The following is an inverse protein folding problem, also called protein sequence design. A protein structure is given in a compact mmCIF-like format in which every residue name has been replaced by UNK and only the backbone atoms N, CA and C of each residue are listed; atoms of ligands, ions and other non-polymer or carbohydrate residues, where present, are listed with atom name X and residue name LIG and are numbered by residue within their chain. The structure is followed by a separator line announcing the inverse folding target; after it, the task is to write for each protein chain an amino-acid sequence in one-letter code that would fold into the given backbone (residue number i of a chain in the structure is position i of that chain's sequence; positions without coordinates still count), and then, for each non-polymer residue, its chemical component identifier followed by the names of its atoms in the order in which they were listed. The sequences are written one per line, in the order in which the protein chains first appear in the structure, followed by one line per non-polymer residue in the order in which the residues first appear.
data_IF_242163016367
#
_entry.id   IF_242163016367
#
_cell.length_a   1.000
_cell.length_b   1.000
_cell.length_c   1.000
_cell.angle_alpha   90.00
_cell.angle_beta   90.00
_cell.angle_gamma   90.00
#
_symmetry.space_group_name_H-M   'P 1'
#
loop_
_entity.id
_entity.type
_entity.pdbx_description
1 polymer ?
#
# COMPACT_ATOMS: atom_id res chain seq x y z
N UNK A 1 39.34 40.38 -4.24
CA UNK A 1 37.61 40.23 -4.20
C UNK A 1 37.49 41.18 -2.68
N UNK A 2 37.33 42.61 -2.76
CA UNK A 2 37.66 43.49 -1.04
C UNK A 2 36.09 43.27 -0.75
N UNK A 3 35.66 42.61 0.55
CA UNK A 3 34.43 42.99 0.94
C UNK A 3 34.31 43.97 1.94
N UNK A 4 33.55 45.31 2.03
CA UNK A 4 33.90 46.25 3.08
C UNK A 4 32.53 45.90 4.32
N UNK A 5 32.73 45.21 5.19
CA UNK A 5 31.86 45.50 6.30
C UNK A 5 31.70 46.82 7.09
N UNK A 6 30.89 47.73 6.48
CA UNK A 6 30.29 48.64 7.32
C UNK A 6 29.01 48.36 8.13
N UNK A 7 29.88 48.63 9.60
CA UNK A 7 29.52 48.23 10.74
C UNK A 7 28.13 49.33 11.04
N UNK A 8 27.00 48.91 11.11
CA UNK A 8 25.73 49.67 11.55
C UNK A 8 25.14 49.46 12.91
N UNK A 9 24.70 50.24 13.62
CA UNK A 9 24.48 49.55 15.38
C UNK A 9 22.81 49.21 14.90
N UNK A 10 22.02 49.39 13.98
CA UNK A 10 20.61 49.68 14.35
C UNK A 10 20.19 48.42 13.10
N UNK A 11 21.02 48.17 12.00
CA UNK A 11 20.31 46.82 11.50
C UNK A 11 21.15 45.90 10.92
N UNK A 12 21.29 44.70 11.09
CA UNK A 12 22.17 43.76 9.95
C UNK A 12 21.99 43.59 8.67
N UNK A 13 21.64 44.52 7.77
CA UNK A 13 21.19 44.51 6.36
C UNK A 13 22.78 43.70 5.52
N UNK A 14 22.89 43.12 5.72
CA UNK A 14 23.55 41.83 4.95
C UNK A 14 23.58 42.41 3.55
N UNK A 15 23.78 43.09 2.79
CA UNK A 15 23.32 43.16 1.20
C UNK A 15 24.07 41.88 0.51
N UNK A 16 23.90 40.93 0.20
CA UNK A 16 24.38 39.88 -0.97
C UNK A 16 24.31 40.32 -2.01
N UNK A 17 25.27 40.20 -2.43
CA UNK A 17 25.32 40.66 -4.23
C UNK A 17 24.00 39.82 -4.94
N UNK A 18 23.22 40.73 -5.27
CA UNK A 18 21.84 40.33 -6.21
C UNK A 18 22.40 38.90 -6.88
N UNK A 19 23.10 38.55 -7.24
CA UNK A 19 23.31 36.99 -8.14
C UNK A 19 23.30 36.25 -7.07
N UNK A 20 23.79 36.15 -5.30
CA UNK A 20 23.88 35.32 -4.00
C UNK A 20 22.29 35.41 -3.87
N UNK A 21 21.57 36.29 -4.04
CA UNK A 21 20.27 36.55 -3.43
C UNK A 21 19.20 35.60 -4.40
N UNK A 22 19.30 35.88 -6.28
CA UNK A 22 18.51 35.61 -6.76
C UNK A 22 19.28 33.41 -6.59
N UNK A 23 20.39 33.29 -6.39
CA UNK A 23 20.73 31.89 -6.50
C UNK A 23 20.00 30.96 -5.34
N UNK A 24 20.26 31.84 -4.04
CA UNK A 24 20.18 31.28 -2.96
C UNK A 24 17.86 31.25 -2.82
N UNK A 25 17.60 32.03 -3.52
CA UNK A 25 16.08 32.27 -3.59
C UNK A 25 15.26 31.25 -4.74
N UNK A 26 16.02 31.03 -5.57
CA UNK A 26 16.04 29.69 -6.81
C UNK A 26 16.21 28.27 -6.24
N UNK A 27 17.32 28.40 -5.36
CA UNK A 27 18.03 27.30 -4.64
C UNK A 27 16.66 26.65 -4.38
N UNK A 28 16.22 27.94 -3.09
CA UNK A 28 14.82 26.91 -2.03
C UNK A 28 13.99 27.36 -3.04
N UNK A 29 13.58 27.67 -3.80
CA UNK A 29 12.33 27.98 -4.35
C UNK A 29 12.18 25.92 -4.94
N UNK A 30 13.21 25.93 -5.50
CA UNK A 30 13.02 24.59 -6.23
C UNK A 30 13.33 23.06 -5.56
N UNK A 31 14.00 23.48 -4.03
CA UNK A 31 14.27 22.40 -3.62
C UNK A 31 12.59 22.13 -2.56
N UNK A 32 11.46 23.53 -2.92
CA UNK A 32 10.65 23.63 -2.21
C UNK A 32 9.16 22.69 -3.62
N UNK A 33 9.98 23.19 -5.17
CA UNK A 33 8.54 22.18 -5.77
C UNK A 33 9.42 20.51 -5.84
N UNK A 34 10.79 20.42 -5.98
CA UNK A 34 10.80 18.80 -5.80
C UNK A 34 10.47 18.23 -4.71
N UNK A 35 10.35 18.68 -3.46
CA UNK A 35 9.85 18.12 -2.21
C UNK A 35 8.40 18.14 -2.59
N UNK A 36 7.64 18.82 -3.18
CA UNK A 36 6.21 18.98 -3.30
C UNK A 36 5.48 17.91 -4.69
N UNK A 37 6.46 17.80 -5.26
CA UNK A 37 6.19 16.54 -6.47
C UNK A 37 6.64 15.37 -6.06
N UNK A 38 8.03 15.27 -4.79
CA UNK A 38 7.70 13.90 -4.36
C UNK A 38 6.40 13.81 -3.24
N UNK A 39 6.37 13.97 -2.47
CA UNK A 39 5.40 13.84 -1.56
C UNK A 39 3.67 13.60 -2.54
N UNK A 40 3.81 14.56 -3.24
CA UNK A 40 2.62 13.87 -4.19
C UNK A 40 2.44 12.78 -5.46
N UNK A 41 4.11 12.48 -5.47
CA UNK A 41 4.38 11.12 -6.22
C UNK A 41 3.95 9.70 -5.28
N UNK A 42 4.43 10.06 -3.65
CA UNK A 42 4.47 8.97 -2.95
C UNK A 42 2.45 8.82 -2.69
N UNK A 43 1.85 9.74 -2.61
CA UNK A 43 0.63 9.93 -2.01
C UNK A 43 0.08 9.06 -3.26
N UNK A 44 -0.04 9.11 -4.32
CA UNK A 44 -0.65 8.41 -5.80
C UNK A 44 0.21 7.29 -5.38
N UNK A 45 1.29 6.38 -5.28
CA UNK A 45 1.49 5.28 -5.49
C UNK A 45 0.81 4.63 -3.65
N UNK A 46 0.68 5.28 -3.04
CA UNK A 46 0.17 4.49 -2.19
C UNK A 46 -1.34 4.43 -2.38
N UNK A 47 -2.01 5.45 -2.79
CA UNK A 47 -3.61 5.08 -2.98
C UNK A 47 -3.88 4.11 -4.53
N UNK A 48 -2.70 4.13 -5.54
CA UNK A 48 -2.82 3.17 -6.37
C UNK A 48 -2.76 1.48 -6.08
N UNK A 49 -1.46 1.44 -4.94
CA UNK A 49 -0.92 0.26 -4.62
C UNK A 49 -2.44 -0.22 -3.29
N UNK A 50 -3.14 0.85 -2.73
CA UNK A 50 -4.27 0.58 -1.48
C UNK A 50 -5.32 0.37 -2.55
N UNK A 51 -5.40 0.64 -3.44
CA UNK A 51 -6.73 0.33 -4.76
C UNK A 51 -6.94 -0.69 -5.02
N UNK A 52 -5.37 -1.45 -4.92
CA UNK A 52 -5.25 -2.71 -6.09
C UNK A 52 -5.55 -3.49 -4.95
N UNK A 53 -5.02 -3.09 -3.76
CA UNK A 53 -4.95 -4.37 -2.48
C UNK A 53 -6.70 -4.47 -2.35
N UNK A 54 -7.34 -3.48 -2.01
CA UNK A 54 -8.93 -3.71 -1.76
C UNK A 54 -10.04 -4.17 -2.88
N UNK A 55 -9.13 -4.27 -3.96
CA UNK A 55 -10.01 -4.76 -4.94
C UNK A 55 -9.87 -5.98 -4.42
N UNK A 56 -8.48 -6.69 -4.42
CA UNK A 56 -8.25 -8.37 -3.92
C UNK A 56 -8.59 -8.73 -2.91
N UNK A 57 -8.77 -7.61 -1.99
CA UNK A 57 -9.68 -8.29 -0.45
C UNK A 57 -10.76 -8.66 -0.85
N UNK A 58 -11.39 -7.68 -1.88
CA UNK A 58 -12.78 -8.02 -2.26
C UNK A 58 -13.59 -9.11 -3.10
N UNK A 59 -12.39 -9.79 -4.03
CA UNK A 59 -12.26 -11.18 -4.80
C UNK A 59 -12.07 -11.93 -3.73
N UNK A 60 -11.19 -11.73 -2.58
CA UNK A 60 -11.26 -13.12 -1.47
C UNK A 60 -12.34 -13.07 -0.50
N UNK A 61 -13.10 -12.41 -0.50
CA UNK A 61 -14.32 -12.44 -0.09
C UNK A 61 -15.56 -13.07 -0.82
N UNK A 62 -15.43 -12.42 -1.87
CA UNK A 62 -16.27 -12.84 -3.20
C UNK A 62 -15.86 -14.18 -3.23
N UNK A 63 -15.17 -15.10 -3.33
CA UNK A 63 -14.35 -16.34 -3.37
C UNK A 63 -14.87 -17.19 -2.17
N UNK A 64 -14.50 -16.76 -1.43
CA UNK A 64 -14.85 -17.66 0.08
C UNK A 64 -16.49 -17.57 0.50
N UNK A 65 -17.17 -16.48 0.18
CA UNK A 65 -18.78 -16.75 -0.05
C UNK A 65 -19.30 -17.72 -0.98
N UNK A 66 -18.77 -17.84 -2.07
CA UNK A 66 -18.63 -18.84 -3.09
C UNK A 66 -18.63 -20.39 -2.03
N UNK A 67 -18.10 -20.63 -1.87
CA UNK A 67 -17.11 -21.92 -1.14
C UNK A 67 -18.49 -21.99 0.28
N UNK A 68 -17.99 -21.27 1.17
CA UNK A 68 -19.20 -21.00 2.17
C UNK A 68 -19.62 -19.90 2.92
N UNK A 69 -20.72 -19.82 3.49
CA UNK A 69 -21.21 -18.31 4.19
C UNK A 69 -20.20 -18.78 5.65
N UNK A 70 -19.76 -19.40 6.17
CA UNK A 70 -18.96 -19.76 7.42
C UNK A 70 -17.81 -19.10 6.77
N UNK A 71 -16.96 -19.71 5.80
CA UNK A 71 -16.00 -19.10 5.25
C UNK A 71 -15.67 -17.72 4.64
N UNK A 72 -16.96 -17.16 4.05
CA UNK A 72 -16.72 -16.24 3.76
C UNK A 72 -16.92 -14.80 4.76
N UNK A 73 -18.05 -15.40 5.78
CA UNK A 73 -17.48 -14.55 7.70
C UNK A 73 -16.60 -14.58 7.87
N UNK A 74 -15.69 -15.43 8.14
CA UNK A 74 -14.38 -15.16 8.92
C UNK A 74 -13.40 -14.54 7.94
N UNK A 75 -13.27 -14.69 6.41
CA UNK A 75 -12.85 -14.03 5.52
C UNK A 75 -12.46 -12.83 5.84
N UNK A 76 -14.01 -12.25 6.07
CA UNK A 76 -14.51 -10.63 5.93
C UNK A 76 -13.99 -9.99 7.54
N UNK A 77 -14.09 -11.22 8.10
CA UNK A 77 -13.36 -10.45 9.45
C UNK A 77 -11.89 -10.20 9.09
N UNK A 78 -11.29 -10.93 9.11
CA UNK A 78 -9.57 -11.37 8.61
C UNK A 78 -9.36 -9.92 7.91
N UNK A 79 -10.21 -9.60 6.88
CA UNK A 79 -9.75 -8.75 5.83
C UNK A 79 -9.90 -7.28 6.69
N UNK A 80 -11.12 -6.89 7.54
CA UNK A 80 -11.24 -5.86 8.01
C UNK A 80 -10.23 -5.87 9.68
N UNK A 81 -9.71 -7.02 9.79
CA UNK A 81 -8.53 -6.43 10.72
C UNK A 81 -7.36 -6.37 10.55
N UNK A 82 -7.11 -6.60 9.03
CA UNK A 82 -5.41 -5.90 8.42
C UNK A 82 -5.75 -4.72 7.38
N UNK A 83 -7.08 -4.47 7.26
CA UNK A 83 -7.15 -2.69 6.58
C UNK A 83 -7.58 -1.81 7.28
N UNK A 84 -7.92 -2.18 8.60
CA UNK A 84 -8.01 -0.87 9.50
C UNK A 84 -6.77 -0.46 9.66
N UNK A 85 -5.56 -1.21 10.34
CA UNK A 85 -4.45 -0.76 11.08
C UNK A 85 -3.89 -0.03 9.60
N UNK A 86 -3.95 -0.67 8.44
CA UNK A 86 -3.23 -0.49 6.96
C UNK A 86 -3.70 1.02 6.36
N UNK A 87 -5.13 0.86 6.66
CA UNK A 87 -6.15 2.67 6.24
C UNK A 87 -5.38 3.61 6.60
N UNK A 88 -5.27 3.30 7.79
CA UNK A 88 -4.90 4.44 9.44
C UNK A 88 -3.36 4.56 9.36
N UNK A 89 -2.05 3.86 8.70
CA UNK A 89 -1.00 4.13 8.13
C UNK A 89 -1.04 4.84 6.75
N UNK A 90 -1.76 4.56 5.68
CA UNK A 90 -1.63 5.29 4.38
C UNK A 90 -2.56 7.04 4.53
N UNK A 91 -3.46 6.78 5.37
CA UNK A 91 -3.96 8.23 5.99
C UNK A 91 -2.75 8.89 6.43
N UNK A 92 -1.81 8.39 7.33
CA UNK A 92 -0.87 9.07 7.89
C UNK A 92 0.02 9.57 7.16
N UNK A 93 0.55 8.47 6.05
CA UNK A 93 1.43 9.20 4.66
C UNK A 93 0.71 10.39 3.88
N UNK A 94 -0.51 9.82 3.86
CA UNK A 94 -1.33 11.57 3.23
C UNK A 94 -1.61 12.53 4.21
N UNK A 95 -1.68 12.37 4.68
CA UNK A 95 -1.38 14.11 5.84
C UNK A 95 0.02 14.26 5.75
N UNK A 96 1.00 13.77 5.91
CA UNK A 96 1.69 14.00 5.90
C UNK A 96 2.97 14.60 4.57
N UNK A 97 2.07 13.95 3.59
CA UNK A 97 2.39 14.40 2.51
C UNK A 97 1.88 16.12 2.00
N UNK A 98 1.31 16.51 2.98
CA UNK A 98 0.39 17.91 3.16
C UNK A 98 -0.73 17.96 2.57
N UNK A 99 -1.75 16.36 2.41
CA UNK A 99 -2.83 16.85 2.23
C UNK A 99 -4.02 16.99 4.02
N UNK A 100 -5.02 17.67 3.23
CA UNK A 100 -5.82 17.61 4.78
C UNK A 100 -6.46 16.67 5.53
N UNK A 101 -6.68 16.42 6.44
CA UNK A 101 -7.17 15.20 6.90
C UNK A 101 -8.32 14.80 6.60
N UNK A 102 -9.69 15.62 6.24
CA UNK A 102 -10.66 15.56 5.13
C UNK A 102 -10.66 14.79 3.90
N UNK A 103 -9.01 15.18 3.19
CA UNK A 103 -8.57 14.85 1.82
C UNK A 103 -8.20 13.93 2.22
N UNK A 104 -7.36 13.09 2.67
CA UNK A 104 -6.58 12.38 3.06
C UNK A 104 -7.51 11.31 3.31
N UNK A 105 -8.69 11.40 4.22
CA UNK A 105 -10.17 10.56 4.73
C UNK A 105 -10.99 10.01 3.61
N UNK A 106 -10.85 11.01 2.66
CA UNK A 106 -11.76 10.77 1.48
C UNK A 106 -11.33 9.93 0.68
N UNK A 107 -10.19 9.92 -0.23
CA UNK A 107 -8.74 9.45 -0.78
C UNK A 107 -8.79 7.82 -0.31
N UNK A 108 -8.69 7.60 1.07
CA UNK A 108 -8.92 6.48 1.39
C UNK A 108 -9.82 5.60 1.48
N UNK A 109 -10.80 6.10 1.22
CA UNK A 109 -12.24 5.80 1.36
C UNK A 109 -12.78 5.14 0.04
N UNK A 110 -12.26 6.51 -0.95
CA UNK A 110 -12.52 5.76 -2.36
C UNK A 110 -11.70 4.34 -2.93
N UNK A 111 -10.23 4.60 -2.12
CA UNK A 111 -10.17 3.25 -2.70
C UNK A 111 -10.55 2.05 -2.66
N UNK A 112 -10.52 1.94 -0.74
CA UNK A 112 -11.61 1.24 0.00
C UNK A 112 -12.77 0.82 -0.95
N UNK A 113 -13.13 1.36 -1.88
CA UNK A 113 -14.15 1.07 -2.43
C UNK A 113 -14.37 0.02 -4.08
N UNK A 114 -13.16 -0.15 -3.70
CA UNK A 114 -12.49 -1.06 -5.10
C UNK A 114 -12.85 -2.27 -3.98
N UNK A 115 -12.63 -2.61 -3.28
CA UNK A 115 -13.13 -4.06 -2.76
C UNK A 115 -14.14 -4.18 -2.93
N UNK A 116 -15.50 -3.48 -3.34
CA UNK A 116 -16.79 -3.67 -3.77
C UNK A 116 -17.42 -4.21 -4.91
N UNK A 117 -16.30 -3.45 -5.88
CA UNK A 117 -16.03 -3.78 -6.95
C UNK A 117 -15.36 -5.14 -6.86
N UNK A 118 -14.11 -5.67 -6.42
CA UNK A 118 -13.95 -7.09 -6.81
C UNK A 118 -14.69 -7.69 -6.10
N UNK A 119 -15.89 -7.98 -5.35
CA UNK A 119 -16.35 -8.56 -4.54
C UNK A 119 -17.48 -8.99 -5.61
N UNK A 120 -17.93 -7.80 -5.93
CA UNK A 120 -19.31 -7.87 -7.28
C UNK A 120 -18.60 -8.54 -8.53
N UNK A 121 -17.44 -8.67 -8.45
CA UNK A 121 -17.02 -9.38 -10.48
C UNK A 121 -16.64 -10.99 -9.51
N UNK A 122 -16.32 -10.94 -8.76
CA UNK A 122 -15.86 -12.47 -7.69
C UNK A 122 -17.12 -13.23 -7.58
N UNK A 123 -18.10 -12.70 -6.96
CA UNK A 123 -19.62 -13.22 -6.91
C UNK A 123 -20.02 -13.34 -8.30
N UNK A 124 -20.19 -12.33 -9.17
CA UNK A 124 -20.75 -12.69 -11.13
C UNK A 124 -20.39 -14.00 -11.34
N UNK A 125 -18.71 -14.10 -11.40
CA UNK A 125 -17.81 -15.25 -11.77
C UNK A 125 -18.09 -16.34 -11.38
N UNK A 126 -17.94 -16.27 -10.23
CA UNK A 126 -18.31 -17.72 -9.07
C UNK A 126 -20.21 -18.42 -10.04
N UNK A 127 -21.33 -17.35 -9.39
CA UNK A 127 -22.71 -17.77 -10.40
C UNK A 127 -22.30 -18.29 -11.76
N UNK A 128 -22.36 -17.61 -12.72
CA UNK A 128 -21.40 -17.37 -13.82
C UNK A 128 -20.93 -19.30 -14.15
N UNK A 129 -19.67 -19.69 -13.85
CA UNK A 129 -19.58 -20.59 -13.40
C UNK A 129 -20.16 -22.20 -12.94
N UNK A 130 -20.87 -21.29 -11.64
CA UNK A 130 -21.90 -22.73 -11.29
C UNK A 130 -22.98 -22.77 -12.58
N UNK A 131 -23.56 -21.81 -12.83
CA UNK A 131 -24.74 -22.00 -13.80
C UNK A 131 -23.87 -22.82 -15.18
N UNK A 132 -22.85 -22.95 -15.46
CA UNK A 132 -22.30 -22.94 -16.70
C UNK A 132 -21.57 -24.71 -16.39
N UNK A 133 -21.46 -25.06 -15.47
CA UNK A 133 -21.49 -26.47 -14.50
C UNK A 133 -22.53 -27.13 -14.43
N UNK A 134 -23.59 -26.58 -14.15
CA UNK A 134 -25.26 -27.22 -14.41
C UNK A 134 -25.57 -27.67 -15.71
N UNK A 135 -25.29 -26.59 -16.87
CA UNK A 135 -25.37 -26.91 -18.69
C UNK A 135 -24.64 -27.78 -19.29
N UNK A 136 -23.15 -27.74 -19.07
CA UNK A 136 -22.48 -27.67 -19.96
C UNK A 136 -21.08 -28.47 -19.17
N UNK A 137 -20.49 -28.55 -18.18
CA UNK A 137 -19.27 -28.76 -17.88
C UNK A 137 -19.43 -29.42 -16.29
N UNK A 138 -19.96 -31.05 -16.76
CA UNK A 138 -19.80 -31.87 -14.98
C UNK A 138 -18.54 -31.70 -14.10
N UNK A 139 -17.33 -31.14 -15.10
CA UNK A 139 -16.23 -31.77 -14.30
C UNK A 139 -15.23 -30.06 -14.11
N UNK A 140 -15.69 -29.36 -13.94
CA UNK A 140 -15.23 -27.95 -13.31
C UNK A 140 -15.40 -28.25 -11.52
N UNK A 141 -14.21 -28.50 -11.06
CA UNK A 141 -14.56 -28.98 -9.88
C UNK A 141 -13.67 -27.41 -8.61
N UNK A 142 -13.02 -26.48 -9.31
CA UNK A 142 -12.41 -25.56 -8.33
C UNK A 142 -11.74 -24.22 -8.63
N UNK A 143 -12.90 -23.37 -9.36
CA UNK A 143 -12.99 -22.07 -10.02
C UNK A 143 -11.99 -21.21 -8.75
N UNK A 144 -12.82 -21.67 -7.33
CA UNK A 144 -12.71 -20.76 -6.17
C UNK A 144 -11.27 -20.99 -5.63
N UNK A 145 -10.35 -22.44 -5.89
CA UNK A 145 -9.28 -22.61 -5.97
C UNK A 145 -8.38 -21.56 -6.90
N UNK A 146 -8.83 -21.28 -8.01
CA UNK A 146 -7.60 -20.48 -8.97
C UNK A 146 -8.04 -18.80 -8.95
N UNK A 147 -9.59 -18.72 -8.13
CA UNK A 147 -9.55 -16.71 -7.36
C UNK A 147 -8.51 -17.13 -6.14
N UNK A 148 -8.66 -17.43 -5.47
CA UNK A 148 -8.17 -17.74 -4.39
C UNK A 148 -6.61 -17.91 -4.61
N UNK A 149 -6.04 -18.43 -5.55
CA UNK A 149 -4.36 -18.59 -6.08
C UNK A 149 -4.10 -17.18 -6.64
N UNK A 150 -4.96 -16.44 -7.80
CA UNK A 150 -4.74 -15.21 -8.00
C UNK A 150 -4.43 -14.10 -7.01
N UNK A 151 -5.34 -14.61 -6.05
CA UNK A 151 -5.48 -13.50 -4.93
C UNK A 151 -4.79 -13.21 -4.15
N UNK A 152 -3.71 -14.86 -4.17
CA UNK A 152 -2.56 -14.90 -3.17
C UNK A 152 -1.72 -14.42 -3.47
N UNK A 153 -1.35 -14.93 -5.16
CA UNK A 153 -0.07 -14.31 -5.50
C UNK A 153 -0.20 -12.90 -5.83
N UNK A 154 -1.41 -11.81 -6.15
CA UNK A 154 -1.52 -10.90 -6.48
C UNK A 154 -1.27 -10.19 -4.94
N UNK A 155 -1.47 -10.68 -3.65
CA UNK A 155 -1.51 -10.28 -2.54
C UNK A 155 0.98 -10.29 -2.32
N UNK A 156 0.83 -11.28 -2.69
CA UNK A 156 2.22 -11.37 -2.68
C UNK A 156 3.02 -10.16 -3.42
N UNK A 157 2.55 -9.72 -4.65
CA UNK A 157 2.71 -8.65 -5.92
C UNK A 157 2.86 -7.10 -4.70
N UNK A 158 1.41 -7.14 -4.17
CA UNK A 158 1.49 -5.75 -3.36
C UNK A 158 2.62 -5.67 -2.55
N UNK A 159 2.31 -6.54 -2.00
CA UNK A 159 3.20 -6.59 -0.84
C UNK A 159 4.97 -6.09 -0.81
N UNK A 160 5.67 -7.01 -1.99
CA UNK A 160 6.56 -6.42 -2.93
C UNK A 160 7.05 -5.31 -3.54
N UNK A 161 5.70 -4.66 -4.03
CA UNK A 161 6.09 -3.11 -4.46
C UNK A 161 5.73 -1.91 -3.15
N UNK A 162 5.22 -1.86 -2.35
CA UNK A 162 4.62 -1.02 -1.18
C UNK A 162 6.27 -1.29 -0.46
N UNK A 163 6.69 -2.65 -0.21
CA UNK A 163 7.96 -2.70 0.53
C UNK A 163 9.00 -2.12 -0.70
N UNK A 164 9.00 -2.19 -1.40
CA UNK A 164 9.91 -1.63 -2.31
C UNK A 164 9.91 -0.03 -2.47
N UNK A 165 8.81 0.44 -2.49
CA UNK A 165 8.53 1.72 -2.07
C UNK A 165 8.61 2.92 -1.23
N UNK A 166 9.26 1.91 -0.17
CA UNK A 166 9.51 2.23 1.52
C UNK A 166 10.87 2.53 1.49
N UNK A 167 11.60 1.24 1.00
CA UNK A 167 13.20 1.25 1.03
C UNK A 167 13.72 2.55 0.23
N UNK A 168 13.11 2.87 -1.25
CA UNK A 168 13.51 4.10 -2.15
C UNK A 168 14.02 5.29 -1.55
N UNK A 169 13.11 5.57 -0.63
CA UNK A 169 12.87 6.41 0.13
C UNK A 169 13.58 6.88 1.20
N UNK A 170 14.13 6.22 2.07
CA UNK A 170 15.10 6.14 3.29
C UNK A 170 16.37 6.26 2.90
N UNK A 171 16.86 6.26 1.47
CA UNK A 171 18.23 7.03 0.70
C UNK A 171 18.85 8.07 1.44
N UNK A 172 18.56 8.67 2.44
CA UNK A 172 19.71 9.47 3.36
C UNK A 172 20.33 8.95 4.35
N UNK A 173 20.59 7.66 4.89
CA UNK A 173 21.90 7.15 4.96
C UNK A 173 22.32 5.70 4.80
N UNK A 174 23.55 6.39 4.06
CA UNK A 174 24.07 4.98 3.20
C UNK A 174 24.36 3.61 4.46
N UNK A 175 24.38 4.21 5.19
CA UNK A 175 24.62 3.20 6.43
C UNK A 175 24.02 1.94 6.81
N UNK A 176 22.68 1.74 6.45
CA UNK A 176 21.80 1.15 7.48
C UNK A 176 20.84 0.34 6.00
N UNK A 177 20.97 0.61 4.97
CA UNK A 177 20.20 -0.17 3.57
C UNK A 177 20.19 -1.98 3.62
N UNK A 178 21.52 -2.61 3.88
CA UNK A 178 21.81 -3.70 4.17
C UNK A 178 21.33 -4.13 5.12
N UNK A 179 21.15 -3.14 6.32
CA UNK A 179 20.43 -4.19 7.45
C UNK A 179 18.82 -3.65 7.48
N UNK A 180 18.04 -3.04 6.94
CA UNK A 180 16.68 -2.61 6.56
C UNK A 180 15.75 -3.64 5.25
N UNK A 181 16.82 -3.89 4.56
CA UNK A 181 16.97 -5.18 3.40
C UNK A 181 16.62 -6.20 4.31
N UNK A 182 18.14 -6.92 5.35
CA UNK A 182 17.82 -7.73 5.97
C UNK A 182 17.14 -8.63 6.73
N UNK A 183 16.08 -7.26 7.43
CA UNK A 183 14.98 -7.09 8.28
C UNK A 183 14.05 -7.12 7.68
N UNK A 184 13.69 -6.51 6.28
CA UNK A 184 12.45 -7.08 5.54
C UNK A 184 12.45 -8.36 5.36
N UNK A 185 13.92 -8.52 4.18
CA UNK A 185 13.84 -10.47 3.76
C UNK A 185 13.52 -11.44 5.38
N UNK A 186 13.69 -11.07 6.53
CA UNK A 186 13.48 -12.05 7.45
C UNK A 186 12.17 -11.43 7.76
N UNK A 187 11.79 -10.58 8.35
CA UNK A 187 9.97 -10.83 8.36
C UNK A 187 9.43 -11.35 7.07
N UNK A 188 9.59 -11.06 5.86
CA UNK A 188 8.94 -11.99 4.70
C UNK A 188 9.26 -13.55 5.29
N UNK A 189 10.29 -13.70 5.31
CA UNK A 189 10.66 -15.11 5.80
C UNK A 189 10.05 -15.65 6.58
N UNK A 190 9.93 -15.18 8.12
CA UNK A 190 9.19 -15.25 9.00
C UNK A 190 7.49 -15.52 8.86
N UNK A 191 7.44 -14.72 8.07
CA UNK A 191 5.33 -14.33 7.52
C UNK A 191 5.40 -15.49 6.87
N UNK A 192 6.02 -15.99 6.01
CA UNK A 192 6.05 -17.18 4.73
C UNK A 192 6.18 -18.86 5.69
N UNK A 193 6.83 -18.63 6.85
CA UNK A 193 6.77 -19.88 8.04
C UNK A 193 5.90 -19.77 8.76
N UNK A 194 5.29 -18.80 9.64
CA UNK A 194 3.97 -18.55 10.10
C UNK A 194 2.71 -19.44 8.94
N UNK A 195 2.87 -18.70 8.10
CA UNK A 195 1.54 -18.85 7.05
C UNK A 195 1.50 -20.90 6.72
N UNK A 196 2.75 -20.43 6.31
CA UNK A 196 2.92 -22.48 5.87
C UNK A 196 3.03 -23.67 7.29
N UNK A 197 3.33 -23.11 8.15
CA UNK A 197 3.58 -23.83 9.49
C UNK A 197 1.57 -23.82 9.96
N UNK A 198 1.06 -22.81 9.62
CA UNK A 198 -0.46 -22.80 9.50
C UNK A 198 -1.25 -23.55 8.92
N UNK A 199 -0.76 -23.62 7.69
CA UNK A 199 -1.33 -24.22 6.82
C UNK A 199 -1.01 -25.99 6.56
N UNK A 200 0.59 -26.16 7.33
CA UNK A 200 0.49 -27.75 7.48
C UNK A 200 -0.26 -27.96 8.40
N UNK A 201 -0.41 -27.79 9.89
CA UNK A 201 -1.10 -28.13 10.89
C UNK A 201 -3.14 -27.71 10.81
N UNK A 202 -3.32 -26.92 9.76
CA UNK A 202 -4.55 -27.15 9.38
C UNK A 202 -5.22 -28.16 9.65
N UNK A 203 -5.22 -29.37 9.08
CA UNK A 203 -5.24 -30.85 9.24
C UNK A 203 -6.17 -31.28 10.54
N UNK A 204 -4.82 -30.84 11.52
CA UNK A 204 -5.34 -31.28 13.21
C UNK A 204 -5.82 -30.24 13.96
N UNK A 205 -5.69 -29.28 13.46
CA UNK A 205 -7.17 -28.26 14.13
C UNK A 205 -8.26 -28.74 13.80
N UNK A 206 -8.76 -28.68 12.57
CA UNK A 206 -10.35 -29.28 12.09
C UNK A 206 -10.78 -30.44 12.12
N UNK A 207 -10.07 -31.36 13.06
CA UNK A 207 -9.94 -33.29 13.18
C UNK A 207 -10.50 -33.34 14.16
N UNK A 208 -10.57 -32.37 15.35
CA UNK A 208 -11.18 -32.28 16.66
C UNK A 208 -12.43 -31.86 16.84
#
# INVERSE_FOLDING_TARGET
MVFRLQYDRRSISIKLSPDIISSTSVNGSLNKYNLRAEFQSRAVVILLGDSVHNFIDGIAIGASFHHSIQLGIITTIAVICHELPHELGDMAVLIESGLTIRRALLLNFLSALTAFFGLFISVVIGKIYLILQIIIIREVKEVEMWLLAITAGMFIYVAWIDMLAHLKHDGSHIDHWVSACVIQYSGFTLGFVVIFALGWFEKNLFSS
#
